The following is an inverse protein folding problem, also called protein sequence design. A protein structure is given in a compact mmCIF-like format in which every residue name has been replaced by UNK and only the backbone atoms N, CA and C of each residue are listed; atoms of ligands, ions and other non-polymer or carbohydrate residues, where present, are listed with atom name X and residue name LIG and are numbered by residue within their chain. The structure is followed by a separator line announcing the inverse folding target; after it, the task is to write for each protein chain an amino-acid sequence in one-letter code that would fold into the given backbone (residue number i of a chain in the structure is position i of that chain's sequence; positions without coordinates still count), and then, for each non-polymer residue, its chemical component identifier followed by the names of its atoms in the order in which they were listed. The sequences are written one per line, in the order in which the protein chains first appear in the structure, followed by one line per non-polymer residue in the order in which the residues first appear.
data_IF_780546518292
#
_entry.id   IF_780546518292
#
_cell.length_a   1.000
_cell.length_b   1.000
_cell.length_c   1.000
_cell.angle_alpha   90.00
_cell.angle_beta   90.00
_cell.angle_gamma   90.00
#
_symmetry.space_group_name_H-M   'P 1'
#
loop_
_entity.id
_entity.type
_entity.pdbx_description
1 polymer ?
#
# COMPACT_ATOMS: atom_id res chain seq x y z
N UNK A 1 26.83 8.32 -40.32
CA UNK A 1 26.29 7.33 -39.49
C UNK A 1 26.76 8.00 -38.01
N UNK A 2 25.76 8.37 -37.54
CA UNK A 2 25.65 8.83 -35.86
C UNK A 2 23.90 9.73 -35.49
N UNK A 3 23.65 7.95 -35.31
CA UNK A 3 21.99 7.95 -34.70
C UNK A 3 22.28 9.06 -33.18
N UNK A 4 21.63 9.80 -33.25
CA UNK A 4 21.29 10.92 -31.62
C UNK A 4 20.08 10.33 -31.77
N UNK A 5 20.11 9.00 -30.66
CA UNK A 5 18.50 8.47 -30.04
C UNK A 5 17.99 9.88 -29.05
N UNK A 6 17.28 10.65 -29.43
CA UNK A 6 16.43 11.59 -28.44
C UNK A 6 15.02 10.75 -27.98
N UNK A 7 15.27 10.10 -26.87
CA UNK A 7 14.23 9.24 -25.89
C UNK A 7 13.19 10.32 -25.28
N UNK A 8 12.24 10.80 -26.46
CA UNK A 8 11.53 12.08 -25.40
C UNK A 8 10.95 11.08 -23.99
N UNK A 9 11.01 11.64 -23.32
CA UNK A 9 10.22 11.84 -22.03
C UNK A 9 9.30 12.13 -22.45
N UNK A 10 7.86 11.52 -23.07
CA UNK A 10 6.85 11.72 -23.06
C UNK A 10 6.00 10.90 -22.72
N UNK A 11 5.88 10.46 -21.59
CA UNK A 11 4.89 9.43 -20.72
C UNK A 11 4.60 9.54 -19.47
N UNK A 12 4.67 10.51 -18.63
CA UNK A 12 4.30 10.83 -17.31
C UNK A 12 2.98 11.46 -17.65
N UNK A 13 2.05 10.72 -17.88
CA UNK A 13 0.51 11.23 -18.17
C UNK A 13 0.35 11.11 -16.60
N UNK A 14 -0.35 12.33 -15.95
CA UNK A 14 -1.25 12.65 -14.73
C UNK A 14 -2.31 11.81 -14.57
N UNK A 15 -2.24 10.65 -13.97
CA UNK A 15 -3.54 9.72 -13.78
C UNK A 15 -4.49 11.30 -12.88
N UNK A 16 -4.62 12.24 -13.81
CA UNK A 16 -5.69 13.31 -13.65
C UNK A 16 -6.82 12.77 -13.98
N UNK A 17 -7.53 11.92 -12.92
CA UNK A 17 -8.87 11.36 -13.67
C UNK A 17 -9.66 12.36 -13.92
N UNK A 18 -10.30 12.59 -15.54
CA UNK A 18 -11.61 13.20 -15.49
C UNK A 18 -12.66 13.19 -14.99
N UNK A 19 -12.76 13.93 -14.09
CA UNK A 19 -13.78 13.72 -12.86
C UNK A 19 -15.15 13.56 -14.02
N UNK A 20 -15.67 14.27 -14.72
CA UNK A 20 -16.82 14.51 -15.76
C UNK A 20 -17.73 15.09 -15.18
N UNK A 21 -18.58 15.79 -16.66
CA UNK A 21 -19.65 16.52 -15.40
C UNK A 21 -21.16 15.11 -15.34
N UNK A 22 -20.63 13.70 -15.51
CA UNK A 22 -21.26 12.67 -15.40
C UNK A 22 -20.91 12.12 -13.92
N UNK A 23 -21.82 11.05 -13.82
CA UNK A 23 -21.98 10.40 -12.26
C UNK A 23 -21.19 9.46 -13.00
N UNK A 24 -19.60 9.29 -12.22
CA UNK A 24 -18.61 8.40 -11.71
C UNK A 24 -18.24 7.57 -10.56
N UNK A 25 -18.18 6.67 -10.58
CA UNK A 25 -17.89 5.41 -10.17
C UNK A 25 -16.14 5.31 -9.60
N UNK A 26 -15.47 5.39 -8.58
CA UNK A 26 -14.68 4.35 -8.12
C UNK A 26 -14.73 3.23 -7.52
N UNK A 27 -14.38 2.21 -7.89
CA UNK A 27 -14.20 0.87 -6.94
C UNK A 27 -12.51 0.85 -7.15
N UNK A 28 -12.53 1.04 -5.43
CA UNK A 28 -11.20 0.84 -4.57
C UNK A 28 -11.42 -0.29 -3.98
N UNK A 29 -9.94 -1.80 -4.21
CA UNK A 29 -9.80 -2.97 -3.86
C UNK A 29 -9.06 -2.12 -2.07
N UNK A 30 -9.40 -2.89 -1.42
CA UNK A 30 -8.41 -2.84 -0.35
C UNK A 30 -8.93 -4.15 0.49
N UNK A 31 -7.88 -4.61 1.75
CA UNK A 31 -8.39 -5.18 2.84
C UNK A 31 -7.37 -4.84 3.73
N UNK A 32 -8.75 -4.35 4.80
CA UNK A 32 -8.54 -4.08 6.25
C UNK A 32 -8.19 -5.39 6.87
N UNK A 33 -6.72 -5.33 7.70
CA UNK A 33 -6.32 -6.06 8.67
C UNK A 33 -5.96 -5.67 10.02
N UNK A 34 -6.37 -5.94 10.67
CA UNK A 34 -5.85 -6.19 12.31
C UNK A 34 -4.66 -6.82 12.82
N UNK A 35 -3.51 -5.78 12.92
CA UNK A 35 -2.47 -6.39 13.21
C UNK A 35 -2.61 -7.37 14.50
N UNK A 36 -3.54 -6.84 15.66
CA UNK A 36 -3.58 -7.52 16.71
C UNK A 36 -5.41 -7.00 16.83
N UNK A 37 -6.68 -8.01 17.27
CA UNK A 37 -7.70 -8.41 17.50
C UNK A 37 -7.78 -8.85 18.80
N UNK A 38 -9.15 -10.29 17.94
CA UNK A 38 -9.20 -11.44 18.58
C UNK A 38 -8.25 -12.19 18.70
N UNK A 39 -7.15 -12.17 18.33
CA UNK A 39 -5.81 -12.95 17.92
C UNK A 39 -4.69 -12.32 17.86
N UNK A 40 -3.29 -13.09 18.18
CA UNK A 40 -2.43 -12.41 18.29
C UNK A 40 -1.50 -11.52 17.37
N UNK A 41 -0.30 -11.43 17.24
CA UNK A 41 0.52 -10.56 16.12
C UNK A 41 1.18 -11.89 15.45
N UNK A 42 1.44 -12.93 16.22
CA UNK A 42 1.65 -14.16 15.35
C UNK A 42 0.67 -14.90 14.36
N UNK A 43 -0.58 -14.64 14.89
CA UNK A 43 -1.64 -15.76 14.19
C UNK A 43 -1.99 -14.73 12.87
N UNK A 44 -1.60 -13.21 13.13
CA UNK A 44 -1.35 -12.22 12.03
C UNK A 44 -0.45 -13.09 10.97
N UNK A 45 1.20 -12.91 11.35
CA UNK A 45 2.04 -13.14 10.90
C UNK A 45 1.85 -14.67 10.32
N UNK A 46 1.44 -15.66 10.60
CA UNK A 46 1.71 -17.10 10.58
C UNK A 46 0.20 -17.48 9.24
N UNK A 47 -1.06 -16.54 9.68
CA UNK A 47 -2.52 -17.32 9.17
C UNK A 47 -3.06 -15.96 8.17
N UNK A 48 -2.52 -14.86 8.32
CA UNK A 48 -3.19 -13.93 7.47
C UNK A 48 -2.26 -12.95 5.97
N UNK A 49 -1.11 -12.61 6.91
CA UNK A 49 -0.04 -12.09 5.72
C UNK A 49 0.60 -12.82 4.63
N UNK A 50 0.04 -14.13 4.67
CA UNK A 50 -0.06 -15.10 3.19
C UNK A 50 -1.11 -15.21 2.77
N UNK A 51 -2.31 -14.94 3.22
CA UNK A 51 -3.34 -14.94 2.41
C UNK A 51 -3.24 -13.24 1.97
N UNK A 52 -2.96 -13.16 2.62
CA UNK A 52 -2.81 -11.00 1.80
C UNK A 52 -2.01 -11.39 0.71
N UNK A 53 -1.01 -12.01 0.56
CA UNK A 53 -0.02 -11.84 -0.23
C UNK A 53 -0.11 -12.66 -1.41
N UNK A 54 -0.55 -13.84 -1.55
CA UNK A 54 -0.31 -15.13 -2.00
C UNK A 54 -1.96 -14.76 -3.18
N UNK A 55 -3.52 -14.69 -2.13
CA UNK A 55 -4.49 -14.54 -3.05
C UNK A 55 -4.36 -13.25 -4.25
N UNK A 56 -3.41 -12.04 -3.43
CA UNK A 56 -3.35 -10.86 -4.35
C UNK A 56 -2.70 -10.95 -5.60
N UNK A 57 -1.24 -11.81 -5.37
CA UNK A 57 -0.57 -12.01 -6.57
C UNK A 57 -1.45 -13.37 -7.42
N UNK A 58 -2.19 -14.34 -7.37
CA UNK A 58 -3.10 -15.07 -7.78
C UNK A 58 -4.40 -13.92 -8.65
N UNK A 59 -4.82 -12.82 -7.94
CA UNK A 59 -5.61 -11.76 -8.44
C UNK A 59 -4.50 -10.79 -9.43
N UNK A 60 -3.79 -10.31 -9.38
CA UNK A 60 -2.94 -9.59 -10.07
C UNK A 60 -3.10 -10.80 -11.61
N UNK A 61 -2.14 -11.76 -11.50
CA UNK A 61 -2.16 -12.64 -12.69
C UNK A 61 -3.11 -12.03 -13.24
N UNK A 62 -4.50 -13.03 -13.04
CA UNK A 62 -5.93 -13.03 -13.40
C UNK A 62 -6.36 -12.11 -14.17
N UNK A 63 -6.44 -10.89 -13.55
CA UNK A 63 -6.89 -9.55 -14.25
C UNK A 63 -5.87 -8.61 -14.32
N UNK A 64 -6.09 -7.40 -15.24
CA UNK A 64 -4.70 -6.76 -15.58
C UNK A 64 -4.81 -6.26 -15.38
N UNK A 65 -6.25 -5.08 -14.91
CA UNK A 65 -6.60 -4.04 -13.99
C UNK A 65 -6.65 -3.70 -12.63
N UNK A 66 -6.80 -5.21 -12.02
CA UNK A 66 -6.39 -5.31 -10.70
C UNK A 66 -5.55 -4.39 -10.06
N UNK A 67 -6.42 -3.08 -9.02
CA UNK A 67 -4.82 -2.24 -8.37
C UNK A 67 -5.65 -2.90 -6.72
N UNK A 68 -4.75 -2.77 -5.86
CA UNK A 68 -5.17 -3.14 -4.35
C UNK A 68 -4.27 -2.12 -3.60
N UNK A 69 -4.63 -1.38 -2.81
CA UNK A 69 -4.50 -0.70 -1.29
C UNK A 69 -4.50 -1.42 -0.18
N UNK A 70 -3.32 -1.31 0.47
CA UNK A 70 -3.20 -1.83 1.27
C UNK A 70 -2.45 -1.09 2.58
N UNK A 71 -3.16 -0.75 3.37
CA UNK A 71 -2.68 0.28 4.55
C UNK A 71 -1.32 -0.39 5.94
N UNK A 72 -1.05 0.52 6.86
CA UNK A 72 -0.20 0.81 7.91
C UNK A 72 1.00 -0.02 7.42
N UNK A 73 2.21 0.50 7.49
CA UNK A 73 3.33 0.25 7.37
C UNK A 73 4.53 -1.58 8.23
N UNK A 74 3.70 -1.29 9.08
CA UNK A 74 3.74 -2.31 10.25
C UNK A 74 3.40 -3.44 9.73
N UNK A 75 2.53 -4.25 8.71
CA UNK A 75 2.88 -4.98 8.41
C UNK A 75 3.68 -5.50 6.61
N UNK A 76 3.70 -4.24 6.40
CA UNK A 76 4.81 -4.95 5.41
C UNK A 76 6.17 -4.99 6.07
N UNK A 77 6.83 -4.57 6.99
CA UNK A 77 7.63 -4.97 8.44
C UNK A 77 7.60 -6.65 8.58
N UNK A 78 6.53 -6.94 8.97
CA UNK A 78 6.19 -7.91 9.24
C UNK A 78 6.34 -9.05 8.14
N UNK A 79 5.70 -8.38 6.77
CA UNK A 79 5.97 -9.73 5.77
C UNK A 79 7.43 -9.29 5.17
N UNK A 80 8.31 -8.48 4.96
CA UNK A 80 9.46 -7.86 4.86
C UNK A 80 10.17 -9.14 6.12
N UNK A 81 9.96 -9.64 7.18
CA UNK A 81 10.85 -10.28 8.09
C UNK A 81 10.41 -11.41 7.81
N UNK A 82 9.18 -11.64 7.09
CA UNK A 82 8.71 -13.24 7.80
C UNK A 82 8.74 -13.84 6.48
N UNK A 83 8.26 -13.14 5.40
CA UNK A 83 7.94 -13.76 3.98
C UNK A 83 8.83 -13.00 2.98
N UNK A 84 10.12 -12.75 3.08
CA UNK A 84 10.71 -12.20 2.08
C UNK A 84 11.12 -12.64 0.47
N UNK A 85 10.61 -13.68 0.09
CA UNK A 85 10.56 -14.04 -1.21
C UNK A 85 9.30 -13.61 -1.82
N UNK A 86 8.37 -13.35 -0.89
CA UNK A 86 6.76 -12.60 -1.54
C UNK A 86 6.90 -11.36 -1.08
N UNK A 87 7.45 -10.77 -0.23
CA UNK A 87 7.90 -9.11 -0.16
C UNK A 87 8.82 -8.92 -1.47
N UNK A 88 9.82 -9.57 -2.22
CA UNK A 88 10.45 -9.18 -3.30
C UNK A 88 9.39 -8.99 -4.70
N UNK A 89 7.84 -10.32 -4.42
CA UNK A 89 7.61 -10.10 -5.26
C UNK A 89 6.43 -8.83 -5.39
N UNK A 90 5.88 -8.98 -3.59
CA UNK A 90 5.06 -7.66 -3.69
C UNK A 90 5.90 -6.42 -4.43
N UNK A 91 7.21 -5.71 -4.19
CA UNK A 91 7.81 -5.03 -4.27
C UNK A 91 7.57 -4.40 -6.04
N UNK A 92 7.48 -5.56 -7.10
CA UNK A 92 7.85 -5.48 -8.48
C UNK A 92 6.32 -5.50 -8.39
N UNK A 93 5.21 -5.84 -7.60
CA UNK A 93 3.82 -4.84 -7.78
C UNK A 93 3.69 -3.67 -7.26
N UNK A 94 4.76 -2.96 -6.57
CA UNK A 94 4.46 -1.83 -5.78
C UNK A 94 5.18 -0.80 -6.79
N UNK A 95 6.39 -1.38 -7.55
CA UNK A 95 6.55 -0.17 -8.44
C UNK A 95 5.74 -0.36 -10.15
N UNK A 96 4.99 -1.58 -10.47
CA UNK A 96 4.01 -1.77 -11.68
C UNK A 96 2.67 -0.52 -10.98
N UNK A 97 3.03 -0.25 -10.03
CA UNK A 97 1.63 0.27 -9.96
C UNK A 97 0.16 -0.31 -9.57
N UNK A 98 0.32 -1.33 -8.96
CA UNK A 98 -0.77 -2.56 -9.16
C UNK A 98 -0.86 -2.77 -7.63
N UNK A 99 -0.24 -2.75 -6.72
CA UNK A 99 -0.29 -2.59 -5.48
C UNK A 99 0.58 -1.32 -4.47
N UNK A 100 -0.85 -0.37 -3.65
CA UNK A 100 -0.85 0.60 -3.46
C UNK A 100 -0.36 0.73 -2.35
N UNK A 101 0.67 1.30 -1.50
CA UNK A 101 0.74 1.92 -0.18
C UNK A 101 -0.17 2.57 0.02
N UNK A 102 -1.18 3.22 1.49
CA UNK A 102 -2.48 3.92 1.73
C UNK A 102 -1.90 4.19 2.90
N UNK A 103 -2.90 4.56 3.72
CA UNK A 103 -3.31 5.51 4.99
C UNK A 103 -2.24 6.08 5.88
N UNK A 104 -0.91 6.01 5.34
CA UNK A 104 0.69 6.54 5.61
C UNK A 104 0.99 6.81 7.31
N UNK A 105 -0.11 5.87 7.61
CA UNK A 105 0.44 5.65 9.57
C UNK A 105 1.46 4.34 9.62
N UNK A 106 2.21 3.97 10.31
CA UNK A 106 3.02 2.72 11.25
C UNK A 106 1.65 1.46 11.00
N UNK A 107 0.42 2.10 11.54
CA UNK A 107 -0.58 1.22 11.79
C UNK A 107 -2.19 1.19 12.22
N UNK A 108 -2.82 1.09 11.70
CA UNK A 108 -4.56 1.49 11.87
C UNK A 108 -4.31 2.19 13.22
N UNK A 109 -4.00 3.09 13.94
CA UNK A 109 -4.13 3.93 15.29
C UNK A 109 -5.07 4.42 15.62
N UNK A 110 -6.36 4.29 16.84
CA UNK A 110 -6.83 5.35 17.39
C UNK A 110 -6.19 6.78 17.44
N UNK A 111 -7.25 7.53 17.05
CA UNK A 111 -6.89 8.98 16.99
C UNK A 111 -7.37 10.02 18.60
N UNK A 112 -8.13 9.24 19.62
CA UNK A 112 -8.96 10.13 20.37
C UNK A 112 -7.71 10.01 21.56
N UNK A 113 -7.08 8.88 21.47
CA UNK A 113 -5.98 8.81 23.16
C UNK A 113 -4.86 9.22 22.89
N UNK A 114 -4.37 9.05 21.85
CA UNK A 114 -2.63 9.42 21.75
C UNK A 114 -2.60 10.62 21.55
N UNK A 115 -1.58 11.33 22.04
CA UNK A 115 -1.07 13.00 21.85
C UNK A 115 -0.69 13.24 20.38
N UNK A 116 -1.27 13.89 20.11
CA UNK A 116 -0.78 14.78 18.86
C UNK A 116 0.62 14.97 17.84
N UNK A 117 1.39 14.52 19.21
CA UNK A 117 2.65 14.51 18.67
C UNK A 117 2.97 12.70 18.53
N UNK A 118 2.25 11.69 19.05
CA UNK A 118 2.09 9.89 18.89
C UNK A 118 1.71 10.18 17.59
N UNK A 119 0.68 10.60 16.99
CA UNK A 119 -0.41 10.61 15.50
C UNK A 119 0.86 11.19 14.39
N UNK A 120 1.25 12.01 14.65
CA UNK A 120 2.49 12.95 14.00
C UNK A 120 3.79 11.98 13.45
N UNK A 121 4.46 10.74 14.85
CA UNK A 121 4.81 9.82 14.58
C UNK A 121 4.80 8.84 13.63
N UNK A 122 3.19 8.49 13.78
CA UNK A 122 2.56 7.53 12.98
C UNK A 122 2.42 7.74 11.75
N UNK A 123 2.41 9.01 11.21
CA UNK A 123 2.52 9.47 9.80
C UNK A 123 4.37 9.44 9.52
N UNK A 124 4.64 10.09 10.08
CA UNK A 124 6.00 10.56 9.75
C UNK A 124 6.97 9.16 9.71
N UNK A 125 6.73 7.84 10.67
CA UNK A 125 7.31 6.91 10.23
C UNK A 125 7.05 5.41 9.19
N UNK A 126 5.55 5.58 9.04
CA UNK A 126 4.90 5.15 8.63
C UNK A 126 5.11 5.36 7.42
N UNK A 127 4.81 6.83 6.32
CA UNK A 127 5.45 7.22 5.06
C UNK A 127 6.85 6.97 5.01
N UNK A 128 7.67 7.20 5.71
CA UNK A 128 8.86 7.18 6.01
C UNK A 128 9.55 5.92 5.65
N UNK A 129 8.80 4.90 5.99
CA UNK A 129 9.12 3.44 5.65
C UNK A 129 8.73 3.18 4.21
N UNK A 130 7.69 3.27 3.73
CA UNK A 130 7.17 3.17 2.50
C UNK A 130 8.84 4.15 1.65
N UNK A 131 8.45 5.13 1.82
CA UNK A 131 9.39 6.05 0.61
C UNK A 131 11.07 5.37 0.37
N UNK A 132 11.29 4.86 2.42
CA UNK A 132 12.62 3.99 1.89
C UNK A 132 12.71 2.93 1.35
N UNK A 133 11.59 1.95 1.43
CA UNK A 133 11.28 0.41 0.64
C UNK A 133 10.76 0.44 -0.91
N UNK A 134 9.88 1.74 -1.17
CA UNK A 134 9.28 1.06 -2.51
C UNK A 134 9.39 2.73 -3.38
N UNK A 135 10.35 3.84 -2.92
CA UNK A 135 10.51 5.27 -3.30
C UNK A 135 9.25 5.63 -3.02
N UNK A 136 7.86 5.57 -2.69
CA UNK A 136 6.43 5.68 -3.11
C UNK A 136 5.76 6.36 -1.34
N UNK A 137 5.29 7.38 -1.54
CA UNK A 137 4.30 7.56 0.41
C UNK A 137 3.04 7.73 0.06
N UNK A 138 2.26 6.89 0.82
CA UNK A 138 0.72 7.31 0.73
C UNK A 138 0.53 8.92 0.95
N UNK A 139 -0.58 9.29 -0.07
CA UNK A 139 -0.77 10.94 0.34
C UNK A 139 -2.73 10.29 0.78
N UNK A 140 -2.98 10.00 1.46
CA UNK A 140 -3.98 9.71 2.38
C UNK A 140 -4.17 8.98 3.57
N UNK A 141 -5.49 9.13 4.29
CA UNK A 141 -5.34 8.85 5.90
C UNK A 141 -6.61 8.04 5.84
N UNK A 142 -6.51 6.42 5.88
CA UNK A 142 -7.45 5.65 5.75
C UNK A 142 -7.56 4.69 7.15
N UNK A 143 -8.78 5.13 7.46
CA UNK A 143 -9.24 4.67 8.98
C UNK A 143 -10.39 4.38 9.02
N UNK A 144 -10.68 3.40 8.95
CA UNK A 144 -12.28 2.78 8.36
C UNK A 144 -12.59 1.70 9.77
N UNK A 145 -12.04 1.80 10.81
CA UNK A 145 -12.20 1.23 12.14
C UNK A 145 -11.67 1.64 13.41
N UNK A 146 -11.57 3.19 12.87
CA UNK A 146 -11.40 4.08 14.32
C UNK A 146 -12.53 4.62 14.93
N UNK A 147 -12.69 4.73 16.26
CA UNK A 147 -14.02 4.92 16.92
C UNK A 147 -13.78 5.91 17.48
#
# INVERSE_FOLDING_TARGET
MGIALILTVTQLASYAVDLGKGKTLYAVSTAHLDTQWNWTIRDTIKNFLPGTLTKNFELFEKYPNYKFNFEGAFRYMLMKEYYPEEYEKLKKYVEKGRWNVSGSFVDGCDVNVPSPEALMRQILYGNGYFKKEFGKVSKDIFLPDCF
#
